data_IF_162081059037
#
_entry.id   IF_162081059037
#
_cell.length_a   1.000
_cell.length_b   1.000
_cell.length_c   1.000
_cell.angle_alpha   90.00
_cell.angle_beta   90.00
_cell.angle_gamma   90.00
#
_symmetry.space_group_name_H-M   'P 1'
#
loop_
_entity.id
_entity.type
_entity.pdbx_description
1 polymer ?
#
# COMPACT_ATOMS: atom_id res chain seq x y z
N UNK A 1 6.12 -7.21 -11.95
CA UNK A 1 4.81 -7.82 -10.33
C UNK A 1 4.93 -9.38 -10.04
N UNK A 2 4.37 -10.21 -11.39
CA UNK A 2 3.85 -11.39 -11.09
C UNK A 2 5.32 -12.19 -11.04
N UNK A 3 6.35 -12.37 -11.41
CA UNK A 3 7.57 -12.93 -11.57
C UNK A 3 8.36 -12.37 -10.13
N UNK A 4 8.33 -11.65 -10.28
CA UNK A 4 8.85 -10.48 -8.48
C UNK A 4 7.96 -11.16 -7.06
N UNK A 5 6.92 -11.35 -7.58
CA UNK A 5 6.27 -11.72 -6.14
C UNK A 5 6.18 -13.17 -6.51
N UNK A 6 6.07 -13.55 -6.79
CA UNK A 6 5.33 -15.25 -7.11
C UNK A 6 3.77 -15.15 -7.31
N UNK A 7 3.44 -14.05 -7.22
CA UNK A 7 1.61 -14.31 -7.77
C UNK A 7 1.05 -13.95 -8.71
N UNK A 8 0.32 -15.23 -9.54
CA UNK A 8 0.07 -15.44 -10.59
C UNK A 8 -0.94 -13.88 -10.95
N UNK A 9 -0.55 -12.67 -11.95
CA UNK A 9 -1.70 -12.13 -12.41
C UNK A 9 -2.64 -11.58 -12.70
N UNK A 10 -3.39 -12.53 -12.37
CA UNK A 10 -4.75 -12.75 -12.63
C UNK A 10 -5.45 -12.50 -11.28
N UNK A 11 -4.48 -12.82 -9.69
CA UNK A 11 -4.75 -12.44 -8.22
C UNK A 11 -3.83 -11.28 -7.78
N UNK A 12 -2.85 -10.56 -8.81
CA UNK A 12 -2.89 -9.35 -8.44
C UNK A 12 -3.64 -8.02 -8.62
N UNK A 13 -3.49 -7.49 -7.37
CA UNK A 13 -4.82 -6.31 -7.00
C UNK A 13 -3.36 -5.05 -6.77
N UNK A 14 -3.81 -3.85 -7.57
CA UNK A 14 -2.83 -2.72 -7.38
C UNK A 14 -3.84 -1.10 -6.99
N UNK A 15 -3.32 -0.52 -5.89
CA UNK A 15 -3.61 1.05 -5.58
C UNK A 15 -3.64 1.65 -6.93
N UNK A 16 -4.18 2.56 -7.31
CA UNK A 16 -3.50 4.21 -7.93
C UNK A 16 -2.71 4.87 -7.41
N UNK A 17 -1.41 5.44 -8.48
CA UNK A 17 -0.51 5.91 -8.20
C UNK A 17 -0.05 7.21 -7.20
N UNK A 18 0.40 7.17 -6.21
CA UNK A 18 0.31 8.58 -5.05
C UNK A 18 1.44 9.12 -5.14
N UNK A 19 1.94 10.29 -5.36
CA UNK A 19 2.91 10.93 -5.12
C UNK A 19 3.47 10.88 -3.74
N UNK A 20 4.95 10.62 -3.89
CA UNK A 20 6.21 10.79 -2.83
C UNK A 20 5.89 12.31 -2.03
N UNK A 21 5.79 12.68 -0.70
CA UNK A 21 5.95 11.55 0.36
C UNK A 21 4.42 10.94 0.49
N UNK A 22 4.20 9.32 0.94
CA UNK A 22 2.69 9.60 0.87
C UNK A 22 2.58 8.86 2.57
N UNK A 23 1.41 9.96 2.87
CA UNK A 23 1.28 9.82 4.61
C UNK A 23 0.13 8.45 4.45
N UNK A 24 0.25 7.38 4.76
CA UNK A 24 -1.35 6.58 4.89
C UNK A 24 -0.91 5.38 5.96
N UNK A 25 -2.11 5.25 6.66
CA UNK A 25 -1.49 4.85 7.67
C UNK A 25 -1.52 2.95 7.23
N UNK A 26 -0.64 2.23 7.92
CA UNK A 26 -0.47 0.60 7.69
C UNK A 26 -2.02 -0.21 7.70
N UNK A 27 -2.37 0.55 8.71
CA UNK A 27 -4.10 -0.11 9.11
C UNK A 27 -4.79 0.18 8.38
N UNK A 28 -4.54 1.14 7.46
CA UNK A 28 -5.97 1.86 6.88
C UNK A 28 -5.55 1.68 5.08
N UNK A 29 -4.45 1.03 4.71
CA UNK A 29 -4.28 0.79 3.39
C UNK A 29 -5.33 0.18 2.27
N UNK A 30 -5.78 -1.01 3.50
CA UNK A 30 -7.15 -1.42 2.40
C UNK A 30 -8.09 -1.14 2.56
N UNK A 31 -8.41 0.21 3.04
CA UNK A 31 -10.02 1.00 3.10
C UNK A 31 -9.84 1.93 2.38
N UNK A 32 -8.75 2.67 2.49
CA UNK A 32 -8.31 4.14 1.78
C UNK A 32 -8.09 3.84 0.54
N UNK A 33 -7.45 2.77 -0.03
CA UNK A 33 -7.15 2.52 -1.38
C UNK A 33 -8.18 2.26 -2.30
N UNK A 34 -8.19 2.34 -3.40
CA UNK A 34 -9.27 1.71 -4.61
C UNK A 34 -8.04 0.46 -5.00
N UNK A 35 -8.33 -0.64 -5.40
CA UNK A 35 -7.88 -1.54 -5.26
C UNK A 35 -8.46 -1.78 -7.03
N UNK A 36 -7.26 -2.50 -7.97
CA UNK A 36 -7.94 -2.76 -9.32
C UNK A 36 -7.02 -3.77 -9.84
N UNK A 37 -7.73 -4.83 -10.15
CA UNK A 37 -7.01 -5.84 -10.73
C UNK A 37 -5.75 -5.22 -11.83
N UNK A 38 -5.00 -6.05 -11.86
CA UNK A 38 -3.55 -5.40 -13.06
C UNK A 38 -4.21 -5.98 -14.63
N UNK A 39 -4.84 -7.06 -14.85
CA UNK A 39 -6.21 -7.11 -15.81
C UNK A 39 -6.76 -6.50 -16.42
N UNK A 40 -7.25 -5.41 -15.43
CA UNK A 40 -8.32 -3.98 -15.66
C UNK A 40 -8.12 -3.32 -16.75
N UNK A 41 -9.12 -3.31 -17.79
CA UNK A 41 -8.78 -2.01 -18.53
C UNK A 41 -8.65 -0.48 -18.03
N UNK A 42 -8.85 -0.41 -16.62
CA UNK A 42 -8.65 0.78 -15.84
C UNK A 42 -7.38 0.08 -15.26
N UNK A 43 -6.21 -0.43 -15.34
CA UNK A 43 -5.03 -0.24 -15.32
C UNK A 43 -3.94 0.63 -15.97
N UNK A 44 -4.20 1.22 -17.04
CA UNK A 44 -3.67 2.07 -17.56
C UNK A 44 -4.27 3.60 -16.88
N UNK A 45 -5.36 3.62 -16.44
CA UNK A 45 -5.33 4.61 -15.59
C UNK A 45 -5.35 5.10 -14.84
N UNK A 46 -4.33 3.95 -13.52
CA UNK A 46 -3.93 4.32 -12.51
C UNK A 46 -2.63 5.08 -12.27
N UNK A 47 -2.57 6.07 -13.33
CA UNK A 47 -1.27 7.11 -13.29
C UNK A 47 0.05 7.01 -12.83
N UNK A 48 0.14 5.45 -13.30
CA UNK A 48 1.56 5.11 -12.94
C UNK A 48 2.73 5.52 -14.24
N UNK A 49 2.80 7.00 -14.60
CA UNK A 49 3.32 7.52 -16.17
C UNK A 49 3.97 8.62 -15.29
N UNK A 50 3.78 8.99 -13.53
CA UNK A 50 4.48 10.01 -13.31
C UNK A 50 5.85 9.75 -12.30
N UNK A 51 6.96 10.83 -12.26
CA UNK A 51 7.90 10.00 -11.65
C UNK A 51 7.95 10.08 -10.63
N UNK A 52 8.22 9.83 -9.15
CA UNK A 52 8.70 9.88 -8.17
C UNK A 52 6.71 9.39 -7.55
N UNK A 53 5.79 8.34 -8.36
CA UNK A 53 4.31 7.97 -7.56
C UNK A 53 4.80 6.61 -7.15
N UNK A 54 4.71 6.53 -5.77
CA UNK A 54 4.55 5.15 -4.97
C UNK A 54 3.51 4.37 -5.63
N UNK A 55 3.42 2.82 -5.70
CA UNK A 55 2.11 2.16 -6.02
C UNK A 55 2.19 0.43 -4.89
N UNK A 56 1.30 0.45 -4.55
CA UNK A 56 0.45 -0.49 -3.70
C UNK A 56 0.42 -1.54 -4.37
N UNK A 57 0.77 -2.94 -4.12
CA UNK A 57 0.48 -4.20 -4.40
C UNK A 57 0.04 -4.69 -4.31
N UNK A 58 -0.94 -6.11 -4.27
CA UNK A 58 -1.55 -7.49 -3.36
C UNK A 58 -2.00 -8.43 -3.91
N UNK A 59 -1.88 -9.80 -3.23
CA UNK A 59 -2.16 -10.58 -3.90
C UNK A 59 -3.85 -10.63 -3.35
N UNK A 60 -4.85 -11.21 -4.66
CA UNK A 60 -6.59 -10.72 -3.88
C UNK A 60 -7.04 -11.70 -3.53
N UNK A 61 -6.28 -12.81 -3.41
CA UNK A 61 -6.60 -14.08 -2.50
C UNK A 61 -6.04 -14.20 -0.70
N UNK A 62 -5.78 -13.00 -0.57
CA UNK A 62 -5.05 -13.10 1.04
C UNK A 62 -6.18 -12.21 1.42
N UNK A 63 -6.65 -12.88 3.06
CA UNK A 63 -7.53 -12.01 3.82
C UNK A 63 -6.73 -11.24 4.53
N UNK A 64 -7.37 -10.37 4.82
CA UNK A 64 -6.67 -9.52 5.99
C UNK A 64 -6.88 -9.94 6.94
N UNK A 65 -5.37 -9.85 8.22
CA UNK A 65 -5.41 -10.92 9.18
C UNK A 65 -6.03 -9.77 10.62
N UNK A 66 -7.00 -10.72 11.37
CA UNK A 66 -7.24 -9.67 12.78
C UNK A 66 -6.00 -9.74 13.67
N UNK A 67 -6.22 -8.07 13.61
CA UNK A 67 -5.00 -7.53 14.76
C UNK A 67 -5.54 -7.55 15.89
N UNK A 68 -5.14 -7.62 17.16
CA UNK A 68 -5.00 -7.54 18.42
C UNK A 68 -5.05 -6.27 18.56
N UNK A 69 -5.78 -5.95 19.66
CA UNK A 69 -5.43 -4.38 20.01
C UNK A 69 -4.14 -4.26 20.73
N UNK A 70 -3.06 -4.65 21.08
CA UNK A 70 -1.81 -5.03 21.15
C UNK A 70 -0.76 -4.76 19.87
N UNK A 71 -1.16 -5.45 19.04
CA UNK A 71 -0.80 -5.57 17.57
C UNK A 71 -0.95 -4.19 16.77
N UNK A 72 -2.44 -4.00 16.88
CA UNK A 72 -2.51 -2.64 16.17
C UNK A 72 -1.65 -1.45 17.16
N UNK A 73 -1.33 -1.31 18.70
CA UNK A 73 -0.92 -0.41 19.09
C UNK A 73 0.60 -0.05 18.97
N UNK A 74 1.12 -1.74 18.43
CA UNK A 74 2.74 -1.65 18.43
C UNK A 74 2.88 -1.22 16.85
N UNK A 75 2.20 -1.28 15.60
CA UNK A 75 2.07 -0.69 14.82
C UNK A 75 1.94 0.92 14.71
N UNK A 76 0.77 1.31 15.70
CA UNK A 76 0.88 2.93 15.63
C UNK A 76 2.26 3.78 15.72
N UNK A 77 2.48 2.83 17.19
CA UNK A 77 3.40 3.52 17.53
C UNK A 77 4.77 3.55 16.79
N UNK A 78 5.34 2.41 16.13
CA UNK A 78 6.33 2.03 14.90
C UNK A 78 6.28 3.72 14.00
N UNK A 79 4.27 3.73 13.66
CA UNK A 79 4.56 4.72 12.64
C UNK A 79 4.76 6.28 13.54
N UNK A 80 4.43 6.07 14.16
CA UNK A 80 4.69 7.83 14.83
C UNK A 80 6.25 7.82 15.83
N UNK A 81 6.74 6.81 15.91
CA UNK A 81 8.09 6.89 15.84
C UNK A 81 8.70 6.70 14.66
N UNK A 82 8.49 6.62 13.55
CA UNK A 82 9.03 7.14 11.94
C UNK A 82 8.98 8.53 11.74
N UNK A 83 7.44 9.10 11.72
CA UNK A 83 7.21 10.15 11.91
C UNK A 83 8.41 10.90 12.65
N UNK A 84 8.51 11.37 14.00
CA UNK A 84 8.83 12.30 15.07
C UNK A 84 10.95 12.33 14.47
N UNK A 85 10.77 10.83 13.92
CA UNK A 85 12.70 11.09 13.38
C UNK A 85 12.89 12.65 12.44
N UNK A 86 11.58 12.66 11.52
CA UNK A 86 11.47 13.47 10.35
C UNK A 86 11.52 15.05 10.97
N UNK A 87 10.84 14.97 11.94
CA UNK A 87 10.90 16.92 12.99
C UNK A 87 11.95 17.04 13.60
N UNK A 88 13.23 16.11 13.99
CA UNK A 88 13.83 16.54 15.48
C UNK A 88 15.34 16.99 13.83
N UNK A 89 15.02 17.07 12.92
CA UNK A 89 15.88 17.46 12.11
C UNK A 89 16.39 19.24 11.25
N UNK A 90 15.75 19.78 12.17
CA UNK A 90 16.02 21.54 12.39
C UNK A 90 16.38 22.19 13.40
#
# INVERSE_FOLDING_TARGET
LSELSGVPAEYICCSQGRSFPVEISCLDIENELRWYSITSDRYSLLGLYDDGNVLYYKDNRETMKELTDKERSEILEAEAARSVKEDCGN
#
